data_IF_698618069062
#
_entry.id   IF_698618069062
#
_cell.length_a   1.000
_cell.length_b   1.000
_cell.length_c   1.000
_cell.angle_alpha   90.00
_cell.angle_beta   90.00
_cell.angle_gamma   90.00
#
_symmetry.space_group_name_H-M   'P 1'
#
loop_
_entity.id
_entity.type
_entity.pdbx_description
1 polymer ?
#
# COMPACT_ATOMS: atom_id res chain seq x y z
N UNK A 1 14.66 15.27 37.34
CA UNK A 1 13.68 16.34 38.36
C UNK A 1 12.59 15.80 37.77
N UNK A 2 11.16 15.08 37.97
CA UNK A 2 10.01 14.85 37.65
C UNK A 2 8.94 15.29 39.01
N UNK A 3 8.43 16.59 39.36
CA UNK A 3 7.51 16.63 40.49
C UNK A 3 6.10 17.42 39.85
N UNK A 4 5.21 16.39 39.72
CA UNK A 4 3.91 17.09 40.03
C UNK A 4 3.10 18.01 39.02
N UNK A 5 2.37 17.70 38.96
CA UNK A 5 0.54 18.84 38.50
C UNK A 5 -0.45 17.90 39.04
N UNK A 6 -0.39 17.92 39.79
CA UNK A 6 -1.89 17.01 40.38
C UNK A 6 -2.97 18.41 40.22
N UNK A 7 -3.97 18.31 39.22
CA UNK A 7 -4.69 19.18 38.91
C UNK A 7 -6.08 18.27 39.46
N UNK A 8 -6.49 19.16 40.92
CA UNK A 8 -7.96 18.90 41.28
C UNK A 8 -9.28 18.55 40.57
N UNK A 9 -9.58 17.33 40.75
CA UNK A 9 -11.19 17.26 40.36
C UNK A 9 -12.22 17.62 40.97
N UNK A 10 -13.20 18.64 41.16
CA UNK A 10 -13.95 19.35 41.84
C UNK A 10 -15.17 18.11 42.05
N UNK A 11 -16.09 17.21 43.63
CA UNK A 11 -17.02 16.69 44.00
C UNK A 11 -18.35 16.49 42.91
N UNK A 12 -17.81 14.98 43.67
CA UNK A 12 -18.86 14.27 42.69
C UNK A 12 -19.63 14.00 44.35
N UNK A 13 -20.77 14.36 44.28
CA UNK A 13 -21.93 14.23 45.47
C UNK A 13 -22.62 13.12 44.80
N UNK A 14 -22.11 12.09 46.04
CA UNK A 14 -22.50 11.17 46.20
C UNK A 14 -23.95 10.78 46.71
N UNK A 15 -25.47 11.05 46.35
CA UNK A 15 -26.74 10.74 46.57
C UNK A 15 -26.99 8.91 46.42
N UNK A 16 -27.99 8.52 47.52
CA UNK A 16 -28.03 7.22 47.76
C UNK A 16 -28.77 6.81 46.59
N UNK A 17 -28.25 6.46 46.13
CA UNK A 17 -29.39 5.53 44.69
C UNK A 17 -30.00 4.06 45.14
N UNK A 18 -31.10 4.01 45.67
CA UNK A 18 -32.23 2.92 46.01
C UNK A 18 -32.44 2.26 44.91
N UNK A 19 -31.24 0.84 45.40
CA UNK A 19 -31.35 -0.07 43.98
C UNK A 19 -32.58 -0.99 44.30
N UNK A 20 -33.73 -0.67 43.30
CA UNK A 20 -34.52 -1.44 42.96
C UNK A 20 -34.04 -2.92 41.99
N UNK A 21 -34.79 -4.10 42.17
CA UNK A 21 -33.96 -5.18 41.57
C UNK A 21 -34.49 -5.04 40.38
N UNK A 22 -32.92 -5.07 39.36
CA UNK A 22 -32.82 -4.98 38.05
C UNK A 22 -34.46 -5.91 37.66
N UNK A 23 -34.74 -5.02 36.59
CA UNK A 23 -35.93 -5.87 35.63
C UNK A 23 -35.08 -6.48 34.89
N UNK A 24 -35.78 -8.03 34.75
CA UNK A 24 -35.49 -8.70 34.02
C UNK A 24 -35.68 -8.29 32.29
N UNK A 25 -34.50 -7.69 32.19
CA UNK A 25 -34.43 -7.14 30.52
C UNK A 25 -34.43 -8.09 30.19
N UNK A 26 -35.42 -8.45 29.00
CA UNK A 26 -35.71 -9.48 28.45
C UNK A 26 -34.42 -9.10 26.96
N UNK A 27 -33.73 -10.24 26.86
CA UNK A 27 -32.12 -10.04 26.24
C UNK A 27 -33.03 -10.32 24.94
N UNK A 28 -34.03 -9.26 24.53
CA UNK A 28 -34.53 -8.94 22.74
C UNK A 28 -32.86 -9.35 21.69
N UNK A 29 -32.73 -10.39 21.18
CA UNK A 29 -31.85 -10.73 20.38
C UNK A 29 -31.94 -9.33 19.47
N UNK A 30 -30.85 -8.07 19.99
CA UNK A 30 -31.11 -7.58 19.15
C UNK A 30 -30.18 -7.84 17.62
N UNK A 31 -30.95 -8.20 16.65
CA UNK A 31 -30.84 -8.85 15.60
C UNK A 31 -29.16 -8.47 14.63
N UNK A 32 -28.22 -8.99 14.78
CA UNK A 32 -27.08 -9.54 14.52
C UNK A 32 -27.08 -8.33 13.62
N UNK A 33 -26.20 -7.12 12.93
CA UNK A 33 -26.64 -6.01 12.09
C UNK A 33 -25.90 -7.18 11.04
N UNK A 34 -26.83 -7.63 10.16
CA UNK A 34 -26.21 -7.81 8.81
C UNK A 34 -25.47 -7.39 7.78
N UNK A 35 -24.05 -7.82 7.63
CA UNK A 35 -23.11 -7.15 7.40
C UNK A 35 -23.47 -6.46 6.00
N UNK A 36 -23.92 -5.06 5.14
CA UNK A 36 -24.41 -4.51 4.55
C UNK A 36 -23.66 -5.29 2.88
N UNK A 37 -24.68 -5.91 1.90
CA UNK A 37 -24.86 -6.35 1.10
C UNK A 37 -23.81 -5.72 0.24
N UNK A 38 -22.93 -6.27 -0.90
CA UNK A 38 -22.44 -5.53 -1.65
C UNK A 38 -23.18 -5.05 -2.87
N UNK A 39 -23.73 -3.75 -2.62
CA UNK A 39 -24.24 -2.94 -3.67
C UNK A 39 -23.42 -3.71 -5.10
N UNK A 40 -24.48 -3.78 -6.21
CA UNK A 40 -23.89 -4.03 -8.06
C UNK A 40 -22.67 -2.66 -7.71
N UNK A 41 -22.98 -1.50 -7.59
CA UNK A 41 -21.96 -0.13 -8.00
C UNK A 41 -21.06 -0.28 -7.32
N UNK A 42 -20.43 -1.30 -5.88
CA UNK A 42 -19.44 -1.78 -5.15
C UNK A 42 -18.64 -2.39 -6.17
N UNK A 43 -19.34 -3.63 -6.58
CA UNK A 43 -18.78 -4.36 -7.66
C UNK A 43 -18.21 -3.78 -8.89
N UNK A 44 -18.81 -2.81 -9.25
CA UNK A 44 -18.65 -2.14 -10.97
C UNK A 44 -17.51 -1.30 -10.35
N UNK A 45 -17.01 -0.38 -9.04
CA UNK A 45 -15.90 0.09 -8.60
C UNK A 45 -14.79 -0.31 -8.56
N UNK A 46 -15.04 -2.02 -7.78
CA UNK A 46 -13.71 -2.53 -7.47
C UNK A 46 -12.77 -3.73 -8.59
N UNK A 47 -13.99 -3.75 -9.86
CA UNK A 47 -13.50 -4.17 -11.14
C UNK A 47 -12.86 -2.67 -11.51
N UNK A 48 -12.98 -1.70 -11.85
CA UNK A 48 -12.67 -0.91 -12.29
C UNK A 48 -11.46 -0.69 -12.17
N UNK A 49 -11.15 -0.51 -10.70
CA UNK A 49 -10.20 -0.08 -10.05
C UNK A 49 -8.81 -1.42 -10.27
N UNK A 50 -9.33 -2.64 -10.55
CA UNK A 50 -8.48 -3.66 -10.41
C UNK A 50 -8.25 -3.16 -12.00
N UNK A 51 -8.99 -3.33 -12.86
CA UNK A 51 -8.65 -3.11 -14.17
C UNK A 51 -7.40 -1.84 -14.71
N UNK A 52 -7.37 -0.67 -13.99
CA UNK A 52 -6.89 0.44 -14.04
C UNK A 52 -5.32 0.02 -13.52
N UNK A 53 -5.46 -0.45 -12.38
CA UNK A 53 -3.95 -1.09 -11.86
C UNK A 53 -3.16 -2.30 -12.76
N UNK A 54 -4.04 -3.02 -13.45
CA UNK A 54 -3.40 -3.85 -14.55
C UNK A 54 -2.94 -3.29 -15.40
N UNK A 55 -3.83 -2.02 -16.46
CA UNK A 55 -3.20 -1.77 -17.10
C UNK A 55 -2.24 -0.55 -17.18
N UNK A 56 -1.94 0.22 -15.74
CA UNK A 56 -0.79 0.90 -15.36
C UNK A 56 0.20 -0.50 -15.00
N UNK A 57 0.13 -1.73 -14.73
CA UNK A 57 1.18 -2.38 -14.78
C UNK A 57 1.64 -3.15 -16.10
N UNK A 58 0.68 -3.29 -17.12
CA UNK A 58 1.17 -3.50 -18.49
C UNK A 58 1.95 -2.23 -18.99
N UNK A 59 1.61 -0.97 -18.46
CA UNK A 59 2.21 -0.02 -19.22
C UNK A 59 3.66 -0.05 -18.83
N UNK A 60 3.98 0.12 -17.38
CA UNK A 60 5.12 0.00 -16.68
C UNK A 60 5.91 -1.40 -17.69
N UNK A 61 5.24 -2.80 -17.50
CA UNK A 61 5.88 -3.58 -18.22
C UNK A 61 6.43 -3.33 -19.61
N UNK A 62 5.75 -2.82 -20.51
CA UNK A 62 5.90 -1.69 -22.33
C UNK A 62 6.90 -1.00 -21.89
N UNK A 63 7.04 -0.05 -20.78
CA UNK A 63 8.19 1.06 -20.66
C UNK A 63 9.50 0.43 -20.19
N UNK A 64 9.49 -1.12 -19.28
CA UNK A 64 10.67 -1.43 -19.03
C UNK A 64 11.22 -2.33 -20.20
N UNK A 65 10.51 -2.85 -21.21
CA UNK A 65 10.59 -3.58 -23.00
C UNK A 65 11.32 -2.16 -23.29
N UNK A 66 10.88 -1.06 -23.40
CA UNK A 66 11.56 -0.18 -24.49
C UNK A 66 12.74 0.94 -23.91
N UNK A 67 13.03 0.94 -22.80
CA UNK A 67 13.87 1.50 -22.18
C UNK A 67 13.51 2.22 -21.29
N UNK A 68 14.53 2.60 -19.86
CA UNK A 68 14.78 3.31 -18.74
C UNK A 68 14.08 4.73 -18.91
N UNK A 69 14.12 5.42 -20.05
CA UNK A 69 13.45 6.69 -19.91
C UNK A 69 11.74 6.68 -19.92
N UNK A 70 11.60 5.51 -20.57
CA UNK A 70 10.03 5.06 -20.73
C UNK A 70 9.03 4.86 -19.34
N UNK A 71 10.16 3.74 -19.00
CA UNK A 71 9.86 3.19 -17.75
C UNK A 71 9.33 4.44 -16.75
N UNK A 72 10.67 5.47 -16.55
CA UNK A 72 10.96 6.63 -15.45
C UNK A 72 9.41 7.19 -16.09
N UNK A 73 9.07 8.02 -17.15
CA UNK A 73 7.77 8.35 -17.40
C UNK A 73 6.38 7.64 -17.05
N UNK A 74 6.42 6.54 -16.88
CA UNK A 74 5.76 6.38 -16.20
C UNK A 74 5.25 5.93 -15.03
N UNK A 75 6.67 5.76 -14.07
CA UNK A 75 6.40 5.81 -12.87
C UNK A 75 6.46 6.86 -11.88
N UNK A 76 6.92 7.96 -13.00
CA UNK A 76 6.62 9.52 -11.91
C UNK A 76 5.43 9.79 -12.07
N UNK A 77 4.27 9.94 -13.09
CA UNK A 77 3.11 10.00 -12.98
C UNK A 77 2.41 9.08 -11.68
N UNK A 78 2.73 8.20 -12.16
CA UNK A 78 2.22 7.07 -10.97
C UNK A 78 2.15 7.40 -9.40
N UNK A 79 4.32 7.41 -9.29
CA UNK A 79 4.34 8.39 -7.80
C UNK A 79 3.83 8.95 -7.68
N UNK A 80 3.55 10.38 -8.12
CA UNK A 80 2.93 11.93 -7.67
C UNK A 80 1.57 11.30 -7.35
N UNK A 81 0.71 10.33 -8.37
CA UNK A 81 -0.76 10.09 -8.11
C UNK A 81 -0.50 9.50 -6.38
N UNK A 82 -0.05 8.69 -6.42
CA UNK A 82 0.41 7.77 -4.69
C UNK A 82 0.87 8.68 -3.63
N UNK A 83 1.14 9.83 -3.65
CA UNK A 83 1.62 10.28 -3.15
C UNK A 83 0.30 11.57 -2.34
N UNK A 84 -0.12 11.90 -3.48
CA UNK A 84 -1.73 12.76 -3.57
C UNK A 84 -2.36 12.05 -2.73
N UNK A 85 -2.56 10.42 -2.85
CA UNK A 85 -3.53 9.86 -2.48
C UNK A 85 -3.60 9.23 -1.12
N UNK A 86 -2.25 8.84 -0.58
CA UNK A 86 -1.55 8.45 0.51
C UNK A 86 -1.43 9.92 1.51
N UNK A 87 -1.12 11.28 1.14
CA UNK A 87 -1.13 12.11 1.80
C UNK A 87 -2.65 12.76 2.35
N UNK A 88 -4.31 12.69 1.38
CA UNK A 88 -5.37 12.36 1.43
C UNK A 88 -5.42 11.18 2.05
N UNK A 89 -4.90 10.03 2.44
CA UNK A 89 -5.33 8.49 3.15
C UNK A 89 -5.32 8.97 4.69
N UNK A 90 -3.89 9.04 4.53
CA UNK A 90 -3.54 9.92 6.12
C UNK A 90 -3.61 11.06 7.10
N UNK A 91 -4.62 11.72 5.73
CA UNK A 91 -4.94 13.28 6.50
C UNK A 91 -4.23 14.33 6.54
N UNK A 92 -2.94 14.41 6.09
CA UNK A 92 -2.04 15.40 6.54
C UNK A 92 -2.15 16.49 5.91
N UNK A 93 -1.92 17.26 7.49
CA UNK A 93 -2.32 18.77 7.54
C UNK A 93 -2.08 19.47 6.40
N UNK A 94 -0.66 19.44 5.93
CA UNK A 94 0.16 20.46 5.22
C UNK A 94 0.17 19.38 3.32
N UNK A 95 -0.81 19.09 2.94
CA UNK A 95 -0.58 18.39 1.66
C UNK A 95 0.43 18.85 0.50
N UNK A 96 0.25 19.89 0.30
CA UNK A 96 1.21 20.71 -0.37
C UNK A 96 2.85 20.60 -0.61
N UNK A 97 3.14 20.70 0.85
CA UNK A 97 4.88 20.64 1.41
C UNK A 97 4.82 18.84 1.05
N UNK A 98 3.97 17.98 1.95
CA UNK A 98 4.02 16.32 1.64
C UNK A 98 4.11 16.69 0.49
N UNK A 99 3.62 16.90 -0.81
CA UNK A 99 3.43 16.54 -1.74
C UNK A 99 4.68 16.93 -2.42
N UNK A 100 5.48 18.00 -2.35
CA UNK A 100 6.76 18.53 -3.16
C UNK A 100 7.92 17.81 -2.41
N UNK A 101 7.76 17.65 -1.31
CA UNK A 101 9.08 17.02 -0.43
C UNK A 101 8.95 15.24 -1.38
N UNK A 102 7.92 14.54 -1.09
CA UNK A 102 7.37 13.62 -1.77
C UNK A 102 7.64 13.37 -3.75
N UNK A 103 7.27 14.71 -4.13
CA UNK A 103 7.78 14.76 -5.54
C UNK A 103 9.48 14.91 -5.79
N UNK A 104 9.87 15.50 -5.27
CA UNK A 104 11.41 15.82 -4.88
C UNK A 104 12.12 14.81 -4.98
N UNK A 105 11.88 14.36 -3.92
CA UNK A 105 12.36 12.71 -3.57
C UNK A 105 12.41 11.27 -4.90
N UNK A 106 10.94 11.36 -5.27
CA UNK A 106 10.97 10.85 -6.30
C UNK A 106 11.78 10.88 -7.37
N UNK A 107 12.06 11.87 -8.35
CA UNK A 107 12.92 12.73 -8.91
C UNK A 107 13.93 12.11 -9.07
N UNK A 108 14.79 12.78 -7.42
CA UNK A 108 15.87 12.31 -7.26
C UNK A 108 16.11 10.96 -7.48
N UNK A 109 15.30 9.99 -6.19
CA UNK A 109 15.65 8.56 -6.65
C UNK A 109 15.35 7.86 -7.63
N UNK A 110 14.76 8.59 -9.02
CA UNK A 110 14.48 7.42 -9.98
C UNK A 110 16.04 8.41 -10.58
N UNK A 111 16.54 9.40 -10.71
CA UNK A 111 17.77 10.10 -11.15
C UNK A 111 18.80 9.49 -10.62
N UNK A 112 19.02 8.77 -9.21
CA UNK A 112 20.49 8.33 -8.70
C UNK A 112 20.05 6.61 -8.48
N UNK A 113 18.57 5.96 -8.51
CA UNK A 113 18.29 4.87 -9.60
C UNK A 113 19.49 4.00 -10.59
N UNK A 114 19.56 5.21 -11.38
CA UNK A 114 20.47 4.99 -12.15
C UNK A 114 21.86 4.53 -12.35
N UNK A 115 22.09 5.45 -11.44
CA UNK A 115 23.83 5.88 -11.32
C UNK A 115 24.07 4.93 -10.67
N UNK A 116 23.65 4.27 -9.63
CA UNK A 116 23.74 3.54 -8.16
C UNK A 116 24.22 2.45 -8.16
N UNK A 117 23.92 1.57 -9.28
CA UNK A 117 23.58 0.20 -9.18
C UNK A 117 23.14 -0.71 -8.31
N UNK A 118 24.49 -0.92 -7.57
CA UNK A 118 24.55 -1.96 -6.19
C UNK A 118 23.87 -1.31 -5.01
N UNK A 119 24.02 -0.14 -4.81
CA UNK A 119 24.07 0.67 -3.58
C UNK A 119 22.63 1.22 -3.49
N UNK A 120 21.97 0.74 -3.91
CA UNK A 120 20.72 1.57 -3.79
C UNK A 120 19.93 1.60 -2.57
N UNK A 121 20.40 1.04 -1.20
CA UNK A 121 19.78 0.98 -0.04
C UNK A 121 20.73 2.09 0.56
N UNK A 122 21.66 2.63 0.73
CA UNK A 122 22.32 3.81 1.13
C UNK A 122 21.81 4.52 0.72
N UNK A 123 21.82 4.82 -1.26
CA UNK A 123 21.35 6.03 -1.49
C UNK A 123 19.66 6.03 -1.17
N UNK A 124 19.03 5.23 -1.01
CA UNK A 124 17.62 5.52 0.07
C UNK A 124 17.63 5.82 1.22
N UNK A 125 18.61 6.02 2.04
CA UNK A 125 19.05 5.93 3.12
C UNK A 125 19.30 7.46 3.18
N UNK A 126 20.38 7.76 2.44
CA UNK A 126 20.49 9.13 2.20
C UNK A 126 19.44 10.38 1.68
N UNK A 127 18.85 10.08 0.52
CA UNK A 127 17.49 10.48 0.21
C UNK A 127 16.56 10.70 1.90
N UNK A 128 16.06 9.79 2.57
CA UNK A 128 15.29 9.55 3.44
C UNK A 128 16.10 10.80 4.89
N UNK A 129 16.91 10.39 4.55
CA UNK A 129 18.10 11.81 5.83
C UNK A 129 17.42 13.03 5.35
N UNK A 130 17.99 13.44 4.30
CA UNK A 130 17.53 14.94 3.68
C UNK A 130 16.33 15.10 3.53
N UNK A 131 15.09 14.41 3.22
CA UNK A 131 14.20 14.71 3.46
C UNK A 131 13.35 14.75 4.76
N UNK A 132 14.06 13.96 5.67
CA UNK A 132 13.82 14.28 7.13
C UNK A 132 13.90 15.48 7.60
N UNK A 133 15.43 16.38 7.03
CA UNK A 133 15.88 17.13 7.55
C UNK A 133 14.77 18.45 7.07
N UNK A 134 14.98 18.55 5.79
CA UNK A 134 13.98 19.29 4.82
C UNK A 134 12.66 19.42 5.52
N UNK A 135 11.83 18.33 5.91
CA UNK A 135 10.99 18.26 6.54
C UNK A 135 10.28 19.12 8.12
N UNK A 136 11.83 18.93 9.10
CA UNK A 136 11.81 19.43 10.50
C UNK A 136 11.82 21.30 9.89
N UNK A 137 13.02 21.53 9.06
CA UNK A 137 13.45 22.98 9.03
C UNK A 137 11.85 23.69 8.59
N UNK A 138 10.88 23.21 7.46
CA UNK A 138 10.05 23.66 6.92
C UNK A 138 8.91 23.78 7.37
N UNK A 139 8.68 22.70 8.77
CA UNK A 139 8.02 22.55 9.87
C UNK A 139 8.33 24.06 10.84
N UNK A 140 9.67 24.27 11.10
CA UNK A 140 9.71 25.62 11.75
C UNK A 140 10.09 26.91 11.21
N UNK A 141 10.37 26.88 10.11
CA UNK A 141 10.09 28.00 9.17
C UNK A 141 8.60 28.59 9.23
N UNK A 142 7.64 27.53 8.83
CA UNK A 142 6.33 28.13 9.26
C UNK A 142 5.57 28.25 10.72
N UNK A 143 6.58 27.98 11.90
CA UNK A 143 5.98 28.25 12.97
C UNK A 143 5.02 27.23 13.45
N UNK A 144 4.56 26.16 12.46
CA UNK A 144 3.24 24.86 13.07
C UNK A 144 3.88 24.59 14.09
N UNK A 145 3.80 24.70 15.43
CA UNK A 145 4.12 23.47 16.06
C UNK A 145 2.76 22.74 16.56
N UNK A 146 1.82 22.91 16.58
CA UNK A 146 0.81 21.81 16.33
C UNK A 146 0.76 21.12 15.52
N UNK A 147 0.44 19.65 15.94
CA UNK A 147 0.35 18.71 15.09
C UNK A 147 2.24 18.63 14.55
N UNK A 148 2.86 18.70 14.98
CA UNK A 148 4.28 18.65 14.37
C UNK A 148 4.97 17.09 13.81
N UNK A 149 4.27 16.13 14.61
CA UNK A 149 4.63 14.89 14.54
C UNK A 149 3.99 14.51 13.59
N UNK A 150 2.33 14.52 13.35
CA UNK A 150 1.61 14.19 12.21
C UNK A 150 1.65 14.31 11.09
N UNK A 151 2.43 15.71 11.17
CA UNK A 151 2.89 16.24 9.42
C UNK A 151 3.84 15.76 9.57
N UNK A 152 5.09 15.43 10.26
CA UNK A 152 6.29 14.39 9.86
C UNK A 152 6.07 13.30 9.16
N UNK A 153 5.53 12.89 10.52
CA UNK A 153 4.74 11.23 9.89
C UNK A 153 4.42 11.23 8.75
N UNK A 154 3.14 11.90 8.33
CA UNK A 154 2.68 11.84 7.45
C UNK A 154 3.89 12.31 6.21
N UNK A 155 4.60 13.45 6.29
CA UNK A 155 5.14 13.41 4.87
C UNK A 155 6.45 12.22 4.81
N UNK A 156 7.28 11.90 5.97
CA UNK A 156 8.12 11.01 5.57
C UNK A 156 7.35 9.21 5.48
N UNK A 157 6.15 8.93 5.73
CA UNK A 157 5.26 7.90 5.17
C UNK A 157 5.32 8.21 3.67
N UNK A 158 4.49 9.35 3.12
CA UNK A 158 4.49 9.66 1.98
C UNK A 158 5.60 9.42 1.09
N UNK A 159 7.13 10.06 1.60
CA UNK A 159 8.17 10.09 1.13
C UNK A 159 8.80 8.22 0.73
N UNK A 160 8.46 7.28 1.82
CA UNK A 160 9.03 6.00 1.44
C UNK A 160 8.02 5.39 0.59
N UNK A 161 6.43 5.98 0.51
CA UNK A 161 5.63 5.19 -0.24
C UNK A 161 6.42 5.05 -1.66
N UNK A 162 6.59 6.74 -2.28
CA UNK A 162 7.32 6.82 -3.57
C UNK A 162 8.60 6.49 -3.82
N UNK A 163 9.12 6.16 -2.88
CA UNK A 163 10.81 5.68 -2.91
C UNK A 163 10.88 3.94 -3.61
N UNK A 164 9.80 3.30 -3.01
CA UNK A 164 9.88 2.26 -3.46
C UNK A 164 9.80 1.70 -4.58
N UNK A 165 9.20 2.08 -5.54
CA UNK A 165 8.86 2.06 -7.47
C UNK A 165 10.11 2.38 -7.78
N UNK A 166 11.16 3.57 -7.16
CA UNK A 166 12.18 3.48 -7.77
C UNK A 166 13.31 2.29 -7.64
N UNK A 167 12.90 1.19 -7.22
CA UNK A 167 13.89 0.22 -6.82
C UNK A 167 13.53 -0.51 -8.29
N UNK A 168 12.15 -0.24 -8.96
CA UNK A 168 12.23 -0.38 -10.43
C UNK A 168 13.34 -0.51 -11.72
N UNK A 169 13.56 0.98 -11.60
CA UNK A 169 14.38 2.15 -12.36
C UNK A 169 15.98 1.47 -11.99
N UNK A 170 16.19 1.19 -10.86
CA UNK A 170 17.90 0.79 -10.72
C UNK A 170 17.83 -1.17 -11.18
N UNK A 171 16.88 -1.72 -10.93
CA UNK A 171 16.60 -3.43 -11.39
C UNK A 171 16.75 -3.22 -13.25
N UNK A 172 16.12 -2.37 -13.41
CA UNK A 172 16.10 -2.27 -14.92
C UNK A 172 17.72 -1.75 -15.86
N UNK A 173 18.21 -1.64 -15.05
CA UNK A 173 20.19 -0.95 -15.29
C UNK A 173 20.60 -2.25 -15.11
N UNK A 174 20.25 -3.83 -13.95
CA UNK A 174 20.93 -4.71 -14.05
C UNK A 174 20.82 -5.94 -15.03
N UNK A 175 21.94 -6.76 -15.32
CA UNK A 175 21.37 -8.11 -16.34
C UNK A 175 20.32 -8.44 -16.17
N UNK A 176 19.58 -9.48 -17.02
CA UNK A 176 18.16 -10.03 -16.73
C UNK A 176 17.48 -9.15 -15.84
N UNK A 177 17.10 -7.34 -15.34
CA UNK A 177 16.54 -6.76 -14.45
C UNK A 177 15.14 -6.59 -15.70
N UNK A 178 15.44 -6.47 -16.82
CA UNK A 178 14.30 -5.86 -17.83
C UNK A 178 13.42 -6.91 -17.92
N UNK A 179 13.85 -8.73 -18.08
CA UNK A 179 13.09 -9.50 -17.87
C UNK A 179 12.10 -9.35 -16.38
N UNK A 180 12.70 -9.76 -15.70
CA UNK A 180 12.36 -9.85 -13.94
C UNK A 180 11.03 -8.86 -13.55
N UNK A 181 11.57 -7.64 -14.29
CA UNK A 181 10.46 -6.45 -14.29
C UNK A 181 9.09 -6.93 -15.22
N UNK A 182 9.55 -7.12 -16.02
CA UNK A 182 8.21 -7.88 -17.23
C UNK A 182 7.23 -9.24 -16.73
N UNK A 183 8.19 -9.88 -16.49
CA UNK A 183 7.21 -10.72 -15.39
C UNK A 183 6.96 -10.32 -14.27
N UNK A 184 7.52 -9.96 -13.59
CA UNK A 184 6.55 -8.87 -11.98
C UNK A 184 5.19 -8.40 -12.21
N UNK A 185 5.59 -7.16 -13.19
CA UNK A 185 4.66 -6.23 -13.86
C UNK A 185 3.06 -7.37 -14.63
N UNK A 186 3.19 -8.40 -15.26
CA UNK A 186 2.54 -8.83 -16.10
C UNK A 186 2.01 -9.99 -14.77
N UNK A 187 2.56 -10.64 -14.13
CA UNK A 187 2.31 -11.21 -12.98
C UNK A 187 1.11 -10.38 -11.98
N UNK A 188 1.92 -9.34 -11.48
CA UNK A 188 0.67 -8.44 -10.73
C UNK A 188 -0.40 -7.83 -11.62
N UNK A 189 -0.74 -7.59 -12.88
CA UNK A 189 -1.29 -7.33 -13.86
C UNK A 189 -2.75 -8.64 -13.60
N UNK A 190 -2.23 -9.63 -13.84
CA UNK A 190 -2.75 -10.85 -13.65
C UNK A 190 -3.46 -10.86 -12.48
N UNK A 191 -2.75 -10.83 -11.37
CA UNK A 191 -3.26 -11.32 -9.76
C UNK A 191 -4.18 -9.87 -9.42
N UNK A 192 -3.96 -8.20 -10.07
CA UNK A 192 -4.95 -7.94 -9.80
C UNK A 192 -5.73 -7.82 -10.47
N UNK A 193 -6.52 -8.38 -11.14
CA UNK A 193 -7.50 -8.85 -12.03
C UNK A 193 -8.38 -10.14 -11.50
N UNK A 194 -7.87 -11.04 -11.90
CA UNK A 194 -8.17 -12.74 -11.67
C UNK A 194 -7.97 -13.13 -9.79
N UNK A 195 -6.80 -12.45 -9.44
CA UNK A 195 -6.93 -12.58 -7.68
C UNK A 195 -8.11 -11.87 -7.43
N UNK A 196 -8.59 -10.57 -7.41
CA UNK A 196 -9.69 -10.18 -6.80
C UNK A 196 -10.59 -10.72 -7.34
N UNK A 197 -10.99 -11.33 -8.60
CA UNK A 197 -11.83 -12.14 -8.88
C UNK A 197 -12.39 -13.52 -8.28
N UNK A 198 -11.58 -14.08 -8.07
CA UNK A 198 -11.35 -15.30 -7.23
C UNK A 198 -11.85 -14.88 -5.71
N UNK A 199 -11.33 -13.87 -5.31
CA UNK A 199 -11.53 -13.32 -3.71
C UNK A 199 -13.40 -13.20 -3.91
N UNK A 200 -13.29 -12.61 -4.66
CA UNK A 200 -14.72 -12.45 -4.84
C UNK A 200 -15.89 -13.41 -5.02
N UNK A 201 -15.22 -14.24 -5.49
CA UNK A 201 -16.33 -15.27 -5.92
C UNK A 201 -15.95 -16.94 -4.53
N UNK A 202 -14.58 -16.80 -3.84
CA UNK A 202 -14.37 -17.48 -2.34
C UNK A 202 -14.81 -17.13 -1.23
N UNK A 203 -15.42 -15.36 -1.36
CA UNK A 203 -16.38 -15.04 -0.47
C UNK A 203 -17.45 -15.12 -0.46
N UNK A 204 -18.29 -15.56 -1.48
CA UNK A 204 -19.41 -15.50 -1.51
C UNK A 204 -20.34 -16.80 -1.16
N UNK A 205 -19.64 -18.06 -0.95
CA UNK A 205 -20.29 -18.62 -0.01
C UNK A 205 -20.73 -18.52 1.08
N UNK A 206 -21.38 -18.22 1.37
CA UNK A 206 -22.37 -18.11 2.92
C UNK A 206 -22.82 -19.57 3.65
N UNK A 207 -22.63 -20.82 2.90
CA UNK A 207 -22.52 -21.66 3.15
C UNK A 207 -21.02 -22.66 4.43
N UNK A 208 -20.31 -21.28 4.37
CA UNK A 208 -19.36 -21.27 5.05
C UNK A 208 -19.62 -20.27 5.92
N UNK A 209 -20.23 -20.76 6.85
CA UNK A 209 -20.47 -19.58 8.22
C UNK A 209 -19.72 -18.88 9.05
N UNK A 210 -19.90 -18.59 10.01
CA UNK A 210 -18.93 -17.62 10.84
C UNK A 210 -17.40 -18.29 11.10
N UNK A 211 -17.17 -19.83 10.69
CA UNK A 211 -16.50 -20.57 11.60
C UNK A 211 -14.68 -20.17 10.99
N UNK A 212 -14.92 -19.07 10.09
CA UNK A 212 -13.30 -18.65 9.62
C UNK A 212 -12.51 -17.63 10.31
N UNK A 213 -11.60 -17.89 10.84
CA UNK A 213 -10.85 -17.13 11.52
C UNK A 213 -10.20 -16.02 10.59
N UNK A 214 -10.29 -14.64 10.91
CA UNK A 214 -9.91 -13.47 10.23
C UNK A 214 -8.63 -13.82 9.28
N UNK A 215 -7.65 -14.53 9.94
CA UNK A 215 -6.74 -15.00 9.39
C UNK A 215 -7.00 -15.82 8.02
N UNK A 216 -7.71 -16.51 7.91
CA UNK A 216 -8.50 -17.37 6.89
C UNK A 216 -8.38 -16.51 5.55
N UNK A 217 -9.10 -14.86 5.65
CA UNK A 217 -9.15 -14.64 4.50
C UNK A 217 -7.88 -13.79 3.90
N UNK A 218 -7.27 -13.67 4.78
CA UNK A 218 -5.84 -13.32 4.22
C UNK A 218 -4.92 -13.98 3.71
N UNK A 219 -5.03 -15.57 4.20
CA UNK A 219 -4.40 -17.00 3.63
C UNK A 219 -4.98 -16.83 2.31
N UNK A 220 -6.10 -16.54 1.90
CA UNK A 220 -6.65 -17.10 0.63
C UNK A 220 -6.46 -15.89 -0.17
N UNK A 221 -6.76 -14.45 0.11
CA UNK A 221 -6.52 -13.63 -0.24
C UNK A 221 -5.07 -13.60 -0.68
N UNK A 222 -3.71 -13.70 -0.32
CA UNK A 222 -2.47 -13.45 -0.57
C UNK A 222 -1.92 -14.76 -1.24
N UNK A 223 -2.89 -16.06 -1.08
CA UNK A 223 -2.13 -16.88 -1.30
C UNK A 223 -2.89 -17.42 -3.08
N UNK A 224 -3.93 -16.54 -3.31
CA UNK A 224 -4.72 -16.74 -5.05
C UNK A 224 -3.79 -15.60 -5.79
N UNK A 225 -3.41 -14.76 -5.04
CA UNK A 225 -2.31 -13.89 -5.69
C UNK A 225 -1.14 -14.04 -5.97
N UNK A 226 -0.78 -15.26 -4.88
CA UNK A 226 0.54 -15.49 -5.02
C UNK A 226 0.74 -16.59 -6.39
N UNK A 227 -0.31 -17.67 -6.33
CA UNK A 227 -0.65 -18.53 -7.35
C UNK A 227 -0.89 -18.00 -8.44
N UNK A 228 -1.30 -17.11 -8.68
CA UNK A 228 -1.53 -16.21 -9.90
C UNK A 228 -0.76 -15.79 -10.52
N UNK A 229 0.00 -14.77 -10.21
CA UNK A 229 1.55 -14.29 -9.78
C UNK A 229 2.47 -15.89 -10.24
N UNK A 230 2.63 -16.60 -9.55
CA UNK A 230 3.47 -18.04 -9.88
C UNK A 230 3.20 -18.70 -11.24
N UNK A 231 1.66 -18.68 -11.51
CA UNK A 231 1.82 -19.21 -12.78
C UNK A 231 1.56 -18.53 -13.98
N UNK A 232 1.32 -17.33 -14.24
CA UNK A 232 2.24 -16.16 -14.69
C UNK A 232 3.69 -16.36 -15.39
N UNK A 233 4.16 -16.00 -13.79
CA UNK A 233 5.36 -16.28 -14.24
C UNK A 233 6.37 -17.37 -14.34
N UNK A 234 5.67 -18.49 -14.55
CA UNK A 234 6.24 -19.56 -14.76
C UNK A 234 6.11 -19.87 -16.27
N UNK A 235 4.78 -19.53 -16.62
CA UNK A 235 4.41 -19.52 -18.23
C UNK A 235 5.60 -18.51 -18.95
N UNK A 236 5.66 -17.60 -18.50
CA UNK A 236 6.77 -16.78 -19.06
C UNK A 236 8.34 -16.83 -19.24
N UNK A 237 9.07 -17.71 -17.68
CA UNK A 237 10.47 -17.82 -17.65
C UNK A 237 10.63 -19.33 -16.92
N UNK A 238 9.28 -20.11 -16.69
CA UNK A 238 10.10 -21.28 -15.97
C UNK A 238 10.34 -20.86 -14.05
N UNK A 239 10.84 -21.64 -13.87
CA UNK A 239 10.55 -21.50 -12.12
C UNK A 239 11.33 -20.64 -11.69
N UNK A 240 12.20 -19.57 -12.42
CA UNK A 240 12.72 -18.21 -11.86
C UNK A 240 11.49 -17.15 -12.18
N UNK A 241 10.86 -17.29 -13.24
CA UNK A 241 9.07 -17.06 -13.16
C UNK A 241 8.90 -17.29 -12.58
N UNK A 242 8.09 -18.04 -11.84
CA UNK A 242 7.09 -18.24 -10.73
C UNK A 242 7.18 -17.97 -9.77
N UNK A 243 9.00 -18.01 -8.89
CA UNK A 243 9.25 -17.24 -7.53
C UNK A 243 9.09 -15.84 -7.83
N UNK A 244 9.51 -15.17 -8.84
CA UNK A 244 9.31 -13.62 -9.11
C UNK A 244 8.04 -13.52 -9.28
N UNK A 245 7.31 -14.13 -9.87
CA UNK A 245 5.67 -13.46 -9.56
C UNK A 245 4.67 -13.81 -8.72
N UNK A 246 4.80 -15.39 -8.12
CA UNK A 246 4.57 -14.99 -6.67
C UNK A 246 4.71 -14.53 -5.85
N UNK A 247 5.90 -13.67 -5.51
CA UNK A 247 6.79 -12.62 -4.60
C UNK A 247 6.05 -11.47 -5.07
N UNK A 248 6.20 -10.96 -6.12
CA UNK A 248 5.33 -9.76 -6.82
C UNK A 248 3.78 -9.57 -6.44
N UNK A 249 3.40 -10.68 -6.61
CA UNK A 249 1.69 -10.80 -6.59
C UNK A 249 1.68 -10.79 -5.02
N UNK A 250 1.72 -11.76 -4.62
CA UNK A 250 2.15 -12.11 -2.84
C UNK A 250 2.00 -10.89 -2.09
N UNK A 251 3.13 -9.53 -2.42
CA UNK A 251 3.46 -8.43 -1.43
C UNK A 251 2.10 -7.67 -2.42
N UNK A 252 1.62 -7.30 -3.45
CA UNK A 252 0.37 -7.01 -4.04
C UNK A 252 -0.59 -7.32 -3.10
N UNK A 253 -0.71 -8.37 -3.14
CA UNK A 253 -1.65 -9.13 -2.14
C UNK A 253 -2.13 -8.83 -0.59
N UNK A 254 -0.88 -8.56 -0.35
CA UNK A 254 -0.79 -8.00 1.20
C UNK A 254 -1.01 -6.14 1.08
N UNK A 255 -0.82 -5.41 0.01
CA UNK A 255 -0.84 -4.42 -0.17
C UNK A 255 -2.27 -3.69 0.20
N UNK A 256 -3.48 -4.84 -1.27
CA UNK A 256 -4.69 -5.24 -1.44
C UNK A 256 -5.40 -5.23 -0.02
N UNK A 257 -5.01 -5.96 0.73
CA UNK A 257 -5.59 -6.67 2.50
C UNK A 257 -5.65 -5.13 2.63
N UNK A 258 -4.33 -4.82 3.00
CA UNK A 258 -4.26 -3.90 4.07
C UNK A 258 -4.76 -2.22 4.07
N UNK A 259 -5.20 -2.20 2.51
CA UNK A 259 -6.03 -0.98 1.72
C UNK A 259 -7.74 -1.30 2.41
N UNK A 260 -7.72 -2.83 2.18
CA UNK A 260 -9.48 -3.23 2.39
C UNK A 260 -9.54 -3.71 3.49
N UNK A 261 -8.91 -3.55 4.65
CA UNK A 261 -8.63 -3.49 6.23
C UNK A 261 -9.06 -2.10 7.11
N UNK A 262 -8.77 -0.88 5.91
CA UNK A 262 -9.31 0.29 6.50
C UNK A 262 -10.14 0.93 5.70
N UNK A 263 -10.75 0.17 4.60
CA UNK A 263 -11.60 0.79 3.84
C UNK A 263 -12.75 0.86 4.02
N UNK A 264 -13.63 1.61 5.26
CA UNK A 264 -14.97 2.35 5.31
C UNK A 264 -14.97 4.09 4.42
N UNK A 265 -13.87 4.13 3.94
CA UNK A 265 -13.69 5.06 3.36
C UNK A 265 -14.03 5.28 1.57
N UNK A 266 -14.49 5.65 0.96
CA UNK A 266 -14.33 6.05 -0.96
C UNK A 266 -12.97 6.42 -0.87
N UNK A 267 -11.95 6.92 -0.57
CA UNK A 267 -11.03 7.52 -0.45
C UNK A 267 -9.77 6.28 -0.75
N UNK A 268 -9.92 4.56 -0.56
CA UNK A 268 -8.97 4.15 -0.36
C UNK A 268 -8.85 3.14 -1.85
N UNK A 269 -9.95 3.79 -2.34
CA UNK A 269 -10.07 2.75 -3.86
C UNK A 269 -8.74 3.05 -4.62
N UNK A 270 -8.24 4.44 -5.02
CA UNK A 270 -7.03 4.62 -5.45
C UNK A 270 -5.64 4.37 -4.80
N UNK A 271 -5.29 4.06 -3.72
CA UNK A 271 -4.28 3.19 -3.03
C UNK A 271 -4.31 1.88 -3.70
N UNK A 272 -5.46 1.36 -3.42
CA UNK A 272 -6.13 -0.25 -3.82
C UNK A 272 -5.23 -0.68 -5.31
N UNK A 273 -5.09 0.41 -5.98
CA UNK A 273 -4.64 0.07 -7.51
C UNK A 273 -3.35 0.28 -7.62
N UNK A 274 -2.57 0.99 -7.25
CA UNK A 274 -1.34 1.31 -7.08
C UNK A 274 -0.37 1.43 -5.60
N UNK A 275 -1.07 1.02 -4.71
CA UNK A 275 -0.29 0.27 -3.56
C UNK A 275 0.74 -0.48 -3.72
N UNK A 276 -0.29 -1.67 -4.01
CA UNK A 276 0.24 -3.20 -5.09
C UNK A 276 1.48 -3.21 -5.29
N UNK A 277 1.58 -2.04 -6.67
CA UNK A 277 2.39 -1.83 -7.96
C UNK A 277 3.97 -1.25 -6.79
N UNK A 278 3.48 -0.82 -5.99
CA UNK A 278 4.85 0.10 -5.14
C UNK A 278 5.45 -1.02 -3.81
N UNK A 279 4.60 -2.00 -3.15
CA UNK A 279 4.93 -2.51 -2.30
C UNK A 279 5.66 -3.50 -2.37
N UNK A 280 5.07 -4.17 -4.06
CA UNK A 280 5.74 -5.24 -4.37
C UNK A 280 7.07 -4.47 -5.41
N UNK A 281 7.75 -3.54 -5.35
CA UNK A 281 8.87 -2.87 -5.58
C UNK A 281 10.29 -3.23 -5.27
N UNK A 282 10.25 -3.19 -3.75
CA UNK A 282 11.63 -3.82 -2.65
C UNK A 282 11.82 -5.42 -3.33
N UNK A 283 10.43 -6.14 -3.21
CA UNK A 283 10.52 -7.83 -3.49
C UNK A 283 10.80 -8.08 -4.57
N UNK A 284 10.37 -7.45 -5.58
CA UNK A 284 10.84 -7.28 -6.92
C UNK A 284 12.76 -7.11 -7.44
N UNK A 285 13.16 -6.25 -6.66
CA UNK A 285 14.44 -5.79 -6.53
C UNK A 285 15.00 -6.62 -6.66
N UNK A 286 14.50 -7.54 -5.15
CA UNK A 286 15.89 -8.13 -4.04
C UNK A 286 15.77 -9.76 -5.12
N UNK A 287 14.66 -10.08 -5.59
CA UNK A 287 14.62 -11.39 -6.27
C UNK A 287 14.74 -11.25 -7.74
N UNK A 288 14.89 -10.16 -8.03
CA UNK A 288 15.31 -9.98 -9.75
C UNK A 288 16.88 -9.71 -9.94
N UNK A 289 17.10 -9.58 -9.02
CA UNK A 289 18.88 -9.04 -8.58
C UNK A 289 19.19 -10.58 -8.27
N UNK A 290 18.93 -11.44 -7.52
CA UNK A 290 19.69 -12.76 -7.09
C UNK A 290 19.03 -13.37 -8.02
N UNK A 291 18.09 -13.52 -8.76
CA UNK A 291 17.98 -14.64 -9.77
C UNK A 291 18.12 -14.22 -11.24
N UNK A 292 18.71 -13.30 -11.91
CA UNK A 292 18.21 -12.67 -13.20
C UNK A 292 19.89 -11.76 -12.89
N UNK A 293 20.25 -11.43 -12.42
CA UNK A 293 21.59 -10.61 -11.55
C UNK A 293 23.08 -11.60 -11.31
#
# INVERSE_FOLDING_TARGET
MLAAAAGCVPGVESGPALLGPPAAAGWEHRGVPQPPRASPASLAGAAFWAAAGALFAIALAGGAQVGRPMLVAFLLPMQLVLALCWLAYVGAPDKLAGLGLASGAAVVADLLAGRSGADMIGTFAGIIAVVVVLAVLAALLRGQRVALTETLAAQVSAVLVVLEPATYVALRGTPGGREALVVSFLALAGAAVLGRMAALLLARPAWLGPVFPPWSRMVTVVGSWAAIGALIGAALRGGDGALIGAAAAGAGGLADLAVAGVAGRRRSLYLGSLLPLSLAAPVVYVLGRTLFG
#
